data_IF_291504853675
#
_entry.id   IF_291504853675
#
_cell.length_a   1.000
_cell.length_b   1.000
_cell.length_c   1.000
_cell.angle_alpha   90.00
_cell.angle_beta   90.00
_cell.angle_gamma   90.00
#
_symmetry.space_group_name_H-M   'P 1'
#
loop_
_entity.id
_entity.type
_entity.pdbx_description
1 polymer ?
#
# COMPACT_ATOMS: atom_id res chain seq x y z
N UNK A 1 8.02 19.74 -6.26
CA UNK A 1 6.92 19.25 -7.23
C UNK A 1 6.08 18.26 -6.59
N UNK A 2 4.96 18.12 -6.06
CA UNK A 2 4.45 16.95 -6.13
C UNK A 2 4.37 16.19 -7.81
N UNK A 3 4.04 14.85 -7.89
CA UNK A 3 3.73 13.63 -9.07
C UNK A 3 2.90 14.75 -10.22
N UNK A 4 1.92 14.91 -9.47
CA UNK A 4 0.91 15.55 -10.10
C UNK A 4 0.71 16.83 -10.37
N UNK A 5 0.39 17.32 -11.96
CA UNK A 5 0.30 18.44 -12.45
C UNK A 5 -0.89 19.35 -11.20
N UNK A 6 -0.33 20.42 -11.09
CA UNK A 6 -0.95 21.55 -10.59
C UNK A 6 -2.81 21.78 -11.14
N UNK A 7 -2.88 21.73 -11.94
CA UNK A 7 -4.60 21.83 -12.95
C UNK A 7 -4.65 20.24 -12.56
N UNK A 8 -4.30 19.21 -12.48
CA UNK A 8 -4.89 18.19 -12.20
C UNK A 8 -5.61 18.00 -10.93
N UNK A 9 -4.79 18.66 -10.28
CA UNK A 9 -5.01 18.00 -8.60
C UNK A 9 -6.44 19.29 -8.26
N UNK A 10 -6.41 20.81 -9.38
CA UNK A 10 -7.20 21.61 -9.02
C UNK A 10 -8.52 20.64 -9.87
N UNK A 11 -8.41 20.07 -10.78
CA UNK A 11 -9.57 19.07 -11.40
C UNK A 11 -10.36 18.67 -10.30
N UNK A 12 -9.61 17.60 -9.76
CA UNK A 12 -9.93 16.40 -8.76
C UNK A 12 -10.59 17.32 -7.65
N UNK A 13 -10.06 18.11 -7.07
CA UNK A 13 -10.67 18.83 -6.10
C UNK A 13 -12.13 19.83 -6.64
N UNK A 14 -12.37 20.22 -7.86
CA UNK A 14 -13.41 20.49 -8.07
C UNK A 14 -14.52 18.88 -7.88
N UNK A 15 -13.88 18.10 -8.68
CA UNK A 15 -14.91 17.23 -8.57
C UNK A 15 -15.34 16.78 -7.25
N UNK A 16 -14.19 16.58 -5.77
CA UNK A 16 -14.32 16.49 -4.61
C UNK A 16 -15.90 17.06 -4.32
N UNK A 17 -16.20 18.70 -4.48
CA UNK A 17 -16.85 20.05 -4.22
C UNK A 17 -18.10 19.26 -5.13
N UNK A 18 -18.26 18.96 -5.92
CA UNK A 18 -19.09 18.87 -6.96
C UNK A 18 -19.97 17.46 -6.35
N UNK A 19 -19.37 16.90 -6.07
CA UNK A 19 -19.74 15.45 -6.23
C UNK A 19 -19.84 15.35 -4.61
N UNK A 20 -19.55 16.30 -3.67
CA UNK A 20 -19.77 16.18 -2.49
C UNK A 20 -18.87 14.91 -1.63
N UNK A 21 -18.26 14.86 -2.07
CA UNK A 21 -17.10 13.87 -1.76
C UNK A 21 -16.55 13.90 -0.34
N UNK A 22 -16.43 13.06 0.59
CA UNK A 22 -15.89 13.32 1.86
C UNK A 22 -15.10 12.86 2.50
N UNK A 23 -14.21 11.52 1.43
CA UNK A 23 -13.47 10.87 1.94
C UNK A 23 -13.21 10.48 0.62
N UNK A 24 -11.05 11.08 0.51
CA UNK A 24 -10.56 9.94 -0.67
C UNK A 24 -9.27 9.32 0.12
N UNK A 25 -8.82 8.38 -0.75
CA UNK A 25 -7.73 7.81 -0.68
C UNK A 25 -6.84 8.59 -1.93
N UNK A 26 -5.34 8.59 -1.13
CA UNK A 26 -4.15 9.35 -2.19
C UNK A 26 -2.64 8.43 -1.45
N UNK A 27 -2.51 7.19 -2.68
CA UNK A 27 -0.93 6.70 -2.27
C UNK A 27 -0.18 8.13 -2.41
N UNK A 28 1.11 8.10 -1.33
CA UNK A 28 2.29 8.52 -1.22
C UNK A 28 3.65 7.53 -0.65
N UNK A 29 4.25 7.82 -1.64
CA UNK A 29 5.75 7.84 -1.09
C UNK A 29 6.30 8.08 0.28
N UNK A 30 7.28 7.36 0.58
CA UNK A 30 7.83 8.07 2.09
C UNK A 30 8.36 9.35 1.98
N UNK A 31 9.05 9.21 0.95
CA UNK A 31 10.08 10.76 0.70
C UNK A 31 9.15 11.51 0.90
N UNK A 32 8.09 11.78 0.68
CA UNK A 32 7.19 12.60 1.06
C UNK A 32 6.02 12.99 2.20
N UNK A 33 6.42 11.93 3.07
CA UNK A 33 5.75 12.13 4.35
C UNK A 33 5.61 13.65 5.42
N UNK A 34 6.49 14.14 4.99
CA UNK A 34 6.26 15.71 5.74
C UNK A 34 5.55 16.70 4.77
N UNK A 35 4.89 16.41 3.72
CA UNK A 35 4.29 17.57 3.32
C UNK A 35 2.83 16.42 3.02
N UNK A 36 2.50 15.27 3.54
CA UNK A 36 0.94 15.25 3.64
C UNK A 36 0.08 16.23 4.23
N UNK A 37 0.74 16.86 4.56
CA UNK A 37 -0.61 18.41 5.25
C UNK A 37 -0.65 18.96 4.08
N UNK A 38 0.31 19.55 3.43
CA UNK A 38 -0.21 20.17 1.90
C UNK A 38 -1.17 19.63 1.46
N UNK A 39 -1.68 18.44 1.40
CA UNK A 39 -2.93 17.62 0.41
C UNK A 39 -3.97 17.96 1.60
N UNK A 40 -3.81 17.59 2.69
CA UNK A 40 -5.09 17.78 3.04
C UNK A 40 -5.95 18.93 3.59
N UNK A 41 -5.14 19.75 3.83
CA UNK A 41 -5.27 21.51 3.58
C UNK A 41 -6.01 22.05 2.18
N UNK A 42 -5.26 21.35 1.28
CA UNK A 42 -5.58 21.58 -0.37
C UNK A 42 -6.53 20.74 -0.53
N UNK A 43 -7.20 19.77 -0.07
CA UNK A 43 -8.53 18.94 -0.49
C UNK A 43 -9.55 19.31 0.36
N UNK A 44 -9.44 20.29 1.67
CA UNK A 44 -10.52 20.24 2.74
C UNK A 44 -11.26 18.87 3.08
N UNK A 45 -11.02 18.08 2.73
CA UNK A 45 -11.63 16.49 3.07
C UNK A 45 -10.33 15.53 3.86
N UNK A 46 -11.47 14.63 4.71
CA UNK A 46 -10.48 13.46 4.84
C UNK A 46 -9.95 13.18 3.53
N UNK A 47 -8.85 12.44 4.37
CA UNK A 47 -7.57 12.21 3.13
C UNK A 47 -6.90 10.87 3.82
N UNK A 48 -7.07 9.86 3.42
CA UNK A 48 -6.14 8.93 3.71
C UNK A 48 -5.28 8.32 2.73
N UNK A 49 -3.90 8.77 3.58
CA UNK A 49 -2.61 8.47 2.86
C UNK A 49 -2.26 6.73 2.57
N UNK A 50 -2.37 6.13 1.58
CA UNK A 50 -1.63 4.80 1.00
C UNK A 50 -0.55 4.91 1.13
N UNK A 51 0.56 3.70 1.87
CA UNK A 51 2.07 3.61 1.23
C UNK A 51 2.34 2.49 1.15
N UNK A 52 2.95 2.14 0.02
CA UNK A 52 3.64 0.79 -0.62
C UNK A 52 4.54 0.86 0.63
N UNK A 53 4.54 0.01 1.42
CA UNK A 53 5.51 -0.55 2.43
C UNK A 53 6.40 -2.07 1.75
N UNK A 54 5.23 -2.92 1.15
CA UNK A 54 5.45 -4.55 0.18
C UNK A 54 5.98 -5.19 1.38
N UNK A 55 7.39 -4.76 2.55
CA UNK A 55 6.82 -5.54 3.56
C UNK A 55 7.79 -4.46 4.60
N UNK A 56 7.67 -5.36 6.12
CA UNK A 56 7.82 -4.33 6.94
C UNK A 56 9.63 -4.95 7.40
N UNK A 57 9.71 -6.10 6.96
CA UNK A 57 11.47 -6.56 6.98
C UNK A 57 11.92 -6.15 5.92
N UNK A 58 13.24 -5.17 6.99
CA UNK A 58 14.23 -4.42 6.20
C UNK A 58 14.88 -4.56 5.23
N UNK A 59 15.36 -5.80 5.45
CA UNK A 59 16.45 -6.81 4.28
C UNK A 59 15.65 -7.08 2.96
N UNK A 60 14.65 -7.25 2.94
CA UNK A 60 14.09 -7.92 2.04
C UNK A 60 13.22 -6.60 1.06
N UNK A 61 12.74 -6.19 1.86
CA UNK A 61 11.89 -4.36 1.62
C UNK A 61 13.61 -3.44 0.79
N UNK A 62 14.77 -3.57 1.45
CA UNK A 62 15.45 -3.03 0.99
C UNK A 62 16.93 -3.73 -0.21
N UNK A 63 16.93 -4.72 0.28
CA UNK A 63 17.83 -5.71 -0.61
C UNK A 63 17.25 -6.37 -2.02
N UNK A 64 16.06 -6.66 -1.48
CA UNK A 64 15.19 -7.18 -2.90
C UNK A 64 14.18 -6.42 -3.48
N UNK A 65 14.05 -5.27 -2.78
CA UNK A 65 13.04 -4.62 -3.70
C UNK A 65 13.29 -3.21 -3.94
N UNK A 66 14.70 -2.41 -3.31
CA UNK A 66 14.85 -1.60 -3.47
C UNK A 66 14.36 -0.18 -3.52
N UNK A 67 13.56 -0.35 -2.21
CA UNK A 67 12.60 0.83 -2.36
C UNK A 67 12.78 1.94 -1.78
N UNK A 68 14.38 2.25 -1.53
CA UNK A 68 14.70 3.26 -0.86
C UNK A 68 13.49 4.38 0.09
N UNK A 69 13.03 3.49 0.97
CA UNK A 69 11.93 3.87 2.01
C UNK A 69 12.82 3.63 3.30
N UNK A 70 13.11 4.90 4.11
CA UNK A 70 14.21 4.23 4.89
C UNK A 70 13.62 4.72 6.59
N UNK A 71 12.20 3.94 6.64
CA UNK A 71 11.71 4.00 7.83
C UNK A 71 12.39 2.84 9.01
N UNK A 72 12.44 2.78 10.04
CA UNK A 72 13.13 1.81 11.12
C UNK A 72 12.06 0.71 10.85
N UNK A 73 10.75 0.63 11.36
CA UNK A 73 10.07 -0.05 11.76
C UNK A 73 8.74 0.52 11.72
N UNK A 74 7.01 -0.66 11.92
CA UNK A 74 5.84 -0.13 11.32
C UNK A 74 5.43 1.34 12.38
N UNK A 75 5.79 1.94 13.63
CA UNK A 75 6.03 2.50 14.28
C UNK A 75 6.51 4.01 13.70
N UNK A 76 7.09 4.23 13.24
CA UNK A 76 7.47 5.36 11.88
C UNK A 76 6.64 4.98 11.09
N UNK A 77 6.05 4.43 9.88
CA UNK A 77 5.08 4.74 9.38
C UNK A 77 3.50 4.97 9.45
N UNK A 78 3.24 4.70 10.94
CA UNK A 78 1.66 4.63 11.40
C UNK A 78 1.93 6.54 11.81
N UNK A 79 2.79 7.13 11.65
CA UNK A 79 2.99 8.21 12.26
C UNK A 79 2.22 9.38 10.93
N UNK A 80 2.16 8.83 9.65
CA UNK A 80 1.88 9.45 9.01
C UNK A 80 1.17 9.25 7.92
N UNK A 81 0.72 7.43 8.15
CA UNK A 81 0.20 6.58 7.05
C UNK A 81 -0.56 5.93 7.80
N UNK A 82 -2.58 5.88 7.33
CA UNK A 82 -3.00 4.69 8.41
C UNK A 82 -3.11 3.64 7.27
N UNK A 83 -2.85 3.73 5.89
CA UNK A 83 -3.22 2.25 5.10
C UNK A 83 -1.52 2.15 4.49
N UNK A 84 -1.81 0.80 4.56
CA UNK A 84 -0.64 0.20 3.84
C UNK A 84 -0.48 -0.94 3.04
N UNK A 85 -0.01 -0.72 1.82
CA UNK A 85 0.42 -1.81 0.83
C UNK A 85 1.58 -3.01 1.32
N UNK A 86 0.95 -4.40 1.41
CA UNK A 86 1.85 -5.06 1.17
C UNK A 86 1.35 -6.10 -0.15
N UNK A 87 2.98 -6.42 -0.45
CA UNK A 87 3.12 -7.70 -1.70
C UNK A 87 3.60 -8.94 -1.14
N UNK A 88 2.60 -10.05 -1.20
CA UNK A 88 2.91 -11.27 -1.58
C UNK A 88 3.71 -11.79 -2.08
N UNK A 89 4.04 -13.38 -2.12
CA UNK A 89 4.76 -14.25 -3.42
C UNK A 89 5.60 -13.94 -4.30
N UNK A 90 6.68 -13.18 -3.92
CA UNK A 90 7.89 -13.07 -4.18
C UNK A 90 8.96 -13.78 -3.43
N UNK A 91 10.14 -14.48 -4.86
CA UNK A 91 11.21 -15.34 -4.38
C UNK A 91 11.64 -14.88 -3.03
N UNK A 92 12.14 -15.45 -2.17
CA UNK A 92 13.00 -14.91 -0.77
C UNK A 92 12.61 -14.60 0.39
N UNK A 93 11.06 -14.66 0.04
CA UNK A 93 10.07 -14.31 1.16
C UNK A 93 9.95 -15.37 1.92
N UNK A 94 9.51 -15.33 3.59
CA UNK A 94 9.25 -16.59 3.56
C UNK A 94 8.18 -16.51 4.13
N UNK A 95 7.34 -17.62 4.91
CA UNK A 95 5.60 -18.04 5.59
C UNK A 95 5.97 -16.96 6.63
N UNK A 96 7.13 -16.78 7.66
CA UNK A 96 7.08 -16.07 8.94
C UNK A 96 7.15 -14.61 8.27
N UNK A 97 7.61 -14.32 7.41
CA UNK A 97 7.96 -12.66 6.96
C UNK A 97 6.60 -12.58 6.69
N UNK A 98 5.61 -12.69 6.25
CA UNK A 98 4.62 -12.74 5.74
C UNK A 98 3.35 -12.43 6.86
N UNK A 99 3.74 -13.71 7.60
CA UNK A 99 2.61 -13.83 9.20
C UNK A 99 2.71 -12.47 10.30
N UNK A 100 4.25 -12.15 9.96
CA UNK A 100 4.77 -10.67 10.90
C UNK A 100 4.20 -9.79 10.16
N UNK A 101 4.54 -9.78 8.84
CA UNK A 101 3.74 -8.66 7.94
C UNK A 101 2.44 -8.46 8.25
N UNK A 102 1.45 -9.70 8.00
CA UNK A 102 -0.06 -9.57 8.05
C UNK A 102 -0.26 -8.89 9.89
N UNK A 103 0.63 -9.46 10.66
CA UNK A 103 0.23 -9.50 12.22
C UNK A 103 -0.22 -7.95 12.61
N UNK A 104 0.71 -7.30 11.94
CA UNK A 104 1.13 -5.99 12.02
C UNK A 104 0.04 -4.82 11.67
N UNK A 105 -0.58 -5.27 10.22
CA UNK A 105 -1.69 -4.71 9.09
C UNK A 105 -2.45 -4.80 10.17
N UNK A 106 -2.97 -6.20 10.63
CA UNK A 106 -4.10 -6.79 11.66
C UNK A 106 -4.22 -5.65 12.68
N UNK A 107 -3.11 -5.32 13.49
CA UNK A 107 -3.18 -5.01 15.00
C UNK A 107 -2.88 -3.52 14.78
N UNK A 108 -2.49 -2.93 13.98
CA UNK A 108 -1.54 -1.41 13.92
C UNK A 108 -2.44 -0.54 13.05
N UNK A 109 -3.25 -0.83 11.73
CA UNK A 109 -3.46 -0.13 10.72
C UNK A 109 -4.94 0.26 10.61
N UNK A 110 -5.14 1.11 10.16
CA UNK A 110 -6.70 1.29 10.03
C UNK A 110 -6.96 0.36 8.69
N UNK A 111 -6.19 0.82 7.87
CA UNK A 111 -6.60 -0.15 6.63
C UNK A 111 -5.27 -0.99 5.69
N UNK A 112 -5.35 -1.93 5.01
CA UNK A 112 -4.65 -2.67 4.06
C UNK A 112 -4.66 -3.18 2.47
N UNK A 113 -4.07 -3.24 2.06
CA UNK A 113 -4.04 -4.23 0.88
C UNK A 113 -3.02 -4.80 0.69
N UNK A 114 -2.87 -5.82 0.29
CA UNK A 114 -2.63 -7.15 0.38
C UNK A 114 -2.40 -7.43 -1.03
N UNK A 115 -1.41 -7.14 -2.11
CA UNK A 115 -1.45 -7.96 -3.48
C UNK A 115 -0.77 -8.81 -3.40
N UNK A 116 -1.00 -9.30 -4.14
CA UNK A 116 0.11 -10.97 -4.79
C UNK A 116 0.74 -10.43 -5.73
N UNK A 117 1.97 -10.75 -5.90
CA UNK A 117 2.83 -10.12 -6.96
C UNK A 117 2.49 -10.83 -8.57
N UNK A 118 2.22 -9.79 -9.25
CA UNK A 118 2.30 -10.83 -10.42
C UNK A 118 3.80 -10.39 -11.18
N UNK A 119 3.98 -11.39 -12.34
CA UNK A 119 5.15 -11.07 -12.49
C UNK A 119 5.31 -9.83 -13.60
N UNK A 120 6.74 -9.28 -13.75
CA UNK A 120 6.72 -8.15 -14.69
C UNK A 120 8.00 -8.05 -15.41
N UNK A 121 8.47 -6.77 -16.12
CA UNK A 121 9.87 -6.77 -16.52
C UNK A 121 11.11 -6.86 -15.82
N UNK A 122 10.58 -7.14 -14.52
CA UNK A 122 11.84 -6.77 -13.60
C UNK A 122 12.68 -8.31 -13.41
N UNK A 123 13.78 -8.42 -12.93
CA UNK A 123 14.06 -10.06 -12.04
C UNK A 123 13.54 -10.40 -11.43
N UNK A 124 12.46 -10.02 -10.79
CA UNK A 124 12.06 -10.24 -9.47
C UNK A 124 10.71 -11.32 -9.90
N UNK A 125 10.88 -12.73 -9.42
CA UNK A 125 10.56 -13.68 -9.83
C UNK A 125 9.31 -13.95 -8.69
N UNK A 126 8.15 -14.20 -8.99
CA UNK A 126 7.07 -15.17 -8.39
C UNK A 126 7.58 -16.33 -7.82
N UNK A 127 6.37 -16.38 -6.54
CA UNK A 127 6.27 -17.88 -5.62
C UNK A 127 5.46 -18.29 -5.53
N UNK A 128 5.22 -19.42 -6.43
CA UNK A 128 3.53 -20.10 -6.66
C UNK A 128 3.36 -21.08 -5.32
N UNK A 129 4.32 -21.63 -4.93
CA UNK A 129 3.97 -22.13 -3.73
C UNK A 129 3.82 -21.39 -2.51
N UNK A 130 4.62 -20.55 -2.45
CA UNK A 130 3.81 -19.52 -0.80
C UNK A 130 2.83 -18.86 -1.35
N UNK A 131 2.37 -18.46 -2.74
CA UNK A 131 1.41 -17.89 -2.81
C UNK A 131 -0.20 -18.80 -2.54
N UNK A 132 0.19 -19.98 -3.13
CA UNK A 132 -0.84 -20.99 -2.54
C UNK A 132 -1.08 -21.55 -1.03
N UNK A 133 0.31 -21.62 -0.23
CA UNK A 133 0.13 -21.38 1.03
C UNK A 133 -0.55 -20.16 1.53
N UNK A 134 -0.23 -18.76 1.20
CA UNK A 134 -1.05 -17.65 1.76
C UNK A 134 -2.29 -17.96 1.20
N UNK A 135 -2.96 -17.96 0.01
CA UNK A 135 -4.06 -18.13 -0.24
C UNK A 135 -5.18 -19.03 0.38
N UNK A 136 -4.53 -20.11 1.09
CA UNK A 136 -5.25 -20.98 2.15
C UNK A 136 -5.07 -20.60 3.47
N UNK A 137 -3.87 -20.23 3.81
CA UNK A 137 -3.96 -19.35 5.35
C UNK A 137 -4.89 -18.32 5.87
N UNK A 138 -4.28 -17.70 4.90
CA UNK A 138 -5.55 -15.98 4.66
C UNK A 138 -6.43 -15.75 4.24
N UNK A 139 -7.25 -17.01 3.86
CA UNK A 139 -8.35 -16.87 3.01
C UNK A 139 -9.79 -15.72 3.91
N UNK A 140 -9.60 -15.88 5.23
CA UNK A 140 -10.49 -15.66 5.96
C UNK A 140 -10.48 -13.98 5.44
N UNK A 141 -9.03 -12.80 5.40
CA UNK A 141 -9.05 -11.75 4.88
C UNK A 141 -10.23 -11.19 3.87
N UNK A 142 -10.21 -12.32 3.12
CA UNK A 142 -11.34 -11.67 2.37
C UNK A 142 -12.65 -10.99 2.92
N UNK A 143 -12.90 -11.29 4.57
CA UNK A 143 -14.33 -11.11 5.24
C UNK A 143 -13.43 -9.75 6.02
N UNK A 144 -12.88 -9.69 6.14
CA UNK A 144 -11.74 -8.50 7.28
C UNK A 144 -12.21 -7.33 6.09
N UNK A 145 -13.32 -6.12 6.97
CA UNK A 145 -13.61 -5.26 5.95
C UNK A 145 -12.79 -4.13 6.02
N UNK A 146 -11.39 -3.75 6.35
CA UNK A 146 -10.43 -3.46 6.47
C UNK A 146 -9.14 -3.52 5.56
N UNK A 147 -9.33 -4.80 4.78
CA UNK A 147 -8.41 -5.17 4.19
C UNK A 147 -8.99 -5.31 3.03
N UNK A 148 -7.88 -5.05 1.66
CA UNK A 148 -8.30 -5.66 0.47
C UNK A 148 -7.07 -7.00 -0.13
N UNK A 149 -7.50 -7.61 -0.59
CA UNK A 149 -6.27 -8.78 -1.10
C UNK A 149 -6.89 -8.42 -2.65
N UNK A 150 -5.80 -8.44 -3.49
CA UNK A 150 -5.97 -8.20 -4.99
C UNK A 150 -4.62 -9.42 -5.51
N UNK A 151 -5.51 -10.17 -6.61
CA UNK A 151 -4.84 -11.58 -6.74
C UNK A 151 -4.36 -10.85 -8.24
N UNK A 152 -4.82 -10.35 -9.07
CA UNK A 152 -3.96 -9.54 -10.24
C UNK A 152 -4.42 -7.94 -9.74
N UNK A 153 -2.88 -7.61 -10.53
CA UNK A 153 -2.78 -5.81 -10.93
C UNK A 153 -4.16 -4.69 -10.96
N UNK A 154 -5.09 -5.61 -12.15
CA UNK A 154 -6.38 -5.29 -12.66
C UNK A 154 -7.44 -5.13 -11.84
N UNK A 155 -7.16 -5.78 -10.30
CA UNK A 155 -8.26 -5.39 -9.24
C UNK A 155 -8.70 -4.54 -8.98
N UNK A 156 -8.35 -3.62 -9.20
CA UNK A 156 -8.80 -2.31 -9.33
C UNK A 156 -9.68 -1.68 -10.16
N UNK A 157 -9.64 -2.10 -11.36
CA UNK A 157 -9.92 -2.22 -12.80
C UNK A 157 -9.16 -0.84 -13.26
N UNK A 158 -7.79 -0.45 -12.90
CA UNK A 158 -6.90 0.37 -13.95
C UNK A 158 -5.34 -0.29 -14.00
N UNK A 159 -4.49 -0.06 -15.04
CA UNK A 159 -3.44 -1.37 -15.29
C UNK A 159 -3.92 -1.87 -16.79
N UNK A 160 -3.03 -1.63 -17.21
CA UNK A 160 -2.76 -3.09 -18.83
C UNK A 160 -1.47 -3.93 -19.05
#
# INVERSE_FOLDING_TARGET
SFELPIETLESIRKIVIEKNIKKMFLESHWCYRSRLQEMRDFFGIEVIFKIGVESFDSNFRNLVLNKNARFKDYNEVRKYFSSVCLMVGIKGQSKEMIKKDIDIVLSHFHYGTINIFTENTTDIKRDEELISWFEKEYNFLKDVSKIEVLFENTDFGVGD
#
